data_IF_450214938578
#
_entry.id   IF_450214938578
#
_cell.length_a   1.000
_cell.length_b   1.000
_cell.length_c   1.000
_cell.angle_alpha   90.00
_cell.angle_beta   90.00
_cell.angle_gamma   90.00
#
_symmetry.space_group_name_H-M   'P 1'
#
loop_
_entity.id
_entity.type
_entity.pdbx_description
1 polymer ?
#
# COMPACT_ATOMS: atom_id res chain seq x y z
N UNK A 1 14.64 13.34 -57.00
CA UNK A 1 16.20 12.68 -57.04
C UNK A 1 17.11 13.24 -55.92
N UNK A 2 17.61 12.42 -54.83
CA UNK A 2 17.82 12.17 -53.95
C UNK A 2 19.19 12.88 -53.17
N UNK A 3 19.53 13.40 -52.36
CA UNK A 3 20.47 12.88 -51.81
C UNK A 3 20.50 13.13 -50.26
N UNK A 4 20.97 11.93 -49.38
CA UNK A 4 20.93 12.45 -47.99
C UNK A 4 22.58 13.13 -47.57
N UNK A 5 21.94 13.80 -46.09
CA UNK A 5 23.65 14.06 -45.34
C UNK A 5 23.10 13.64 -44.08
N UNK A 6 24.06 12.64 -43.86
CA UNK A 6 24.32 11.57 -42.38
C UNK A 6 24.70 12.65 -41.65
N UNK A 7 24.62 12.14 -40.01
CA UNK A 7 24.17 13.13 -38.76
C UNK A 7 26.04 13.43 -38.63
N UNK A 8 26.60 14.00 -37.98
CA UNK A 8 27.20 14.32 -36.66
C UNK A 8 26.55 15.03 -35.08
N UNK A 9 27.22 14.08 -34.14
CA UNK A 9 26.58 14.39 -32.50
C UNK A 9 27.60 15.53 -31.80
N UNK A 10 26.29 15.78 -31.33
CA UNK A 10 26.75 17.17 -30.15
C UNK A 10 25.98 16.48 -29.00
N UNK A 11 25.91 15.69 -28.28
CA UNK A 11 25.55 15.54 -27.20
C UNK A 11 25.22 16.62 -25.72
N UNK A 12 24.04 17.22 -25.53
CA UNK A 12 23.71 18.12 -24.32
C UNK A 12 22.79 17.66 -23.51
N UNK A 13 23.66 16.72 -23.02
CA UNK A 13 22.64 15.75 -22.34
C UNK A 13 22.22 16.95 -21.10
N UNK A 14 20.74 18.01 -21.22
CA UNK A 14 20.61 18.43 -20.19
C UNK A 14 19.44 17.15 -19.16
N UNK A 15 20.04 17.11 -18.26
CA UNK A 15 19.77 16.75 -16.96
C UNK A 15 18.66 17.25 -16.38
N UNK A 16 17.08 16.94 -16.94
CA UNK A 16 15.89 16.68 -16.32
C UNK A 16 15.87 15.77 -16.12
N UNK A 17 15.91 14.91 -14.96
CA UNK A 17 14.75 14.21 -14.49
C UNK A 17 13.83 14.30 -14.13
N UNK A 18 13.05 14.33 -15.70
CA UNK A 18 11.57 13.95 -15.15
C UNK A 18 11.39 12.47 -14.45
N UNK A 19 11.23 12.45 -13.22
CA UNK A 19 10.97 11.70 -12.55
C UNK A 19 9.42 11.59 -13.13
N UNK A 20 9.10 9.86 -13.99
CA UNK A 20 8.12 9.74 -14.58
C UNK A 20 7.25 9.76 -13.30
N UNK A 21 6.11 10.36 -13.23
CA UNK A 21 4.97 10.09 -12.38
C UNK A 21 5.19 8.67 -12.65
N UNK A 22 4.83 7.63 -11.51
CA UNK A 22 4.76 6.36 -11.16
C UNK A 22 3.19 6.59 -11.81
N UNK A 23 2.56 6.43 -12.46
CA UNK A 23 1.06 6.13 -12.51
C UNK A 23 0.88 4.32 -11.83
N UNK A 24 1.13 4.74 -10.83
CA UNK A 24 0.96 3.46 -9.25
C UNK A 24 -0.77 3.50 -9.51
N UNK A 25 -1.44 2.87 -10.98
CA UNK A 25 -2.21 2.28 -10.35
C UNK A 25 -2.32 1.13 -9.54
N UNK A 26 -2.56 1.91 -8.18
CA UNK A 26 -2.36 1.07 -6.55
C UNK A 26 -2.88 -0.68 -6.86
N UNK A 27 -3.81 -0.52 -8.13
CA UNK A 27 -4.44 -1.89 -8.32
C UNK A 27 -3.07 -2.93 -8.70
N UNK A 28 -2.19 -3.17 -7.71
CA UNK A 28 -1.05 -4.31 -7.91
C UNK A 28 -1.27 -5.65 -7.33
N UNK A 29 -0.66 -6.77 -7.66
CA UNK A 29 -0.30 -7.50 -6.82
C UNK A 29 0.30 -6.92 -5.64
N UNK A 30 0.00 -7.11 -4.31
CA UNK A 30 0.94 -6.76 -3.24
C UNK A 30 2.01 -7.78 -3.28
N UNK A 31 3.64 -7.33 -2.96
CA UNK A 31 5.01 -8.18 -3.44
C UNK A 31 4.95 -9.16 -3.07
N UNK A 32 4.17 -10.07 -2.11
CA UNK A 32 4.50 -11.63 -1.51
C UNK A 32 3.07 -11.81 -0.42
N UNK A 33 3.18 -12.56 -0.10
CA UNK A 33 2.30 -13.54 0.44
C UNK A 33 1.92 -12.80 1.39
N UNK A 34 0.28 -13.16 1.66
CA UNK A 34 -0.16 -12.99 3.20
C UNK A 34 0.60 -13.07 4.19
N UNK A 35 0.44 -12.41 5.07
CA UNK A 35 1.46 -12.44 6.89
C UNK A 35 0.02 -12.84 7.42
N UNK A 36 0.16 -13.79 8.51
CA UNK A 36 -1.49 -13.99 9.68
C UNK A 36 -1.41 -12.63 10.58
N UNK A 37 -2.43 -12.13 10.99
CA UNK A 37 -2.18 -11.04 11.83
C UNK A 37 -2.02 -11.26 12.67
N UNK A 38 -1.60 -12.03 13.50
CA UNK A 38 -0.75 -11.98 14.93
C UNK A 38 0.48 -11.99 14.19
N UNK A 39 1.19 -12.45 13.37
CA UNK A 39 2.38 -11.88 12.84
C UNK A 39 2.82 -10.51 12.58
N UNK A 40 2.13 -10.11 12.08
CA UNK A 40 2.18 -8.97 11.68
C UNK A 40 2.51 -7.83 12.81
N UNK A 41 2.65 -7.81 13.79
CA UNK A 41 3.32 -7.00 15.10
C UNK A 41 2.05 -5.91 15.69
N UNK A 42 2.36 -4.84 15.94
CA UNK A 42 1.89 -4.19 16.13
C UNK A 42 1.42 -3.24 14.63
N UNK A 43 -0.13 -3.04 13.81
CA UNK A 43 -0.65 -2.86 12.91
C UNK A 43 -1.27 -1.47 12.91
N UNK A 44 -1.06 -0.77 13.89
CA UNK A 44 -1.99 0.01 13.93
C UNK A 44 -1.82 0.80 13.24
N UNK A 45 -2.68 1.94 12.71
CA UNK A 45 -2.25 3.14 11.80
C UNK A 45 -3.13 3.84 10.76
N UNK A 46 -2.84 4.64 9.74
CA UNK A 46 -3.36 4.81 8.67
C UNK A 46 -2.91 4.43 7.68
N UNK A 47 -3.60 3.68 6.47
CA UNK A 47 -3.26 2.62 5.53
C UNK A 47 -3.82 4.09 4.55
N UNK A 48 -3.57 4.49 3.56
CA UNK A 48 -4.38 4.92 2.24
C UNK A 48 -4.18 4.38 0.42
N UNK A 49 -5.20 4.40 0.40
CA UNK A 49 -5.25 3.92 -1.33
C UNK A 49 -5.22 5.49 -2.25
N UNK A 50 -4.92 5.20 -3.00
CA UNK A 50 -5.18 6.34 -4.54
C UNK A 50 -5.49 5.64 -5.52
N UNK A 51 -6.77 5.70 -6.17
CA UNK A 51 -7.23 5.25 -7.23
C UNK A 51 -6.22 5.57 -8.49
N UNK A 52 -6.33 5.15 -9.91
CA UNK A 52 -5.56 5.62 -11.09
C UNK A 52 -5.93 6.83 -10.99
N UNK A 53 -7.22 7.34 -10.93
CA UNK A 53 -8.03 8.28 -11.30
C UNK A 53 -8.03 9.51 -10.48
N UNK A 54 -7.43 9.20 -9.42
CA UNK A 54 -6.18 10.34 -8.44
C UNK A 54 -7.75 9.95 -6.90
N UNK A 55 -8.95 9.55 -6.67
CA UNK A 55 -9.86 9.45 -5.31
C UNK A 55 -9.03 8.53 -4.56
N UNK A 56 -9.13 9.17 -3.37
CA UNK A 56 -8.61 8.71 -2.01
C UNK A 56 -9.42 8.11 -1.04
N UNK A 57 -9.12 7.10 -0.52
CA UNK A 57 -9.16 6.69 0.69
C UNK A 57 -8.66 6.36 1.73
N UNK A 58 -8.98 6.41 3.00
CA UNK A 58 -7.94 6.27 4.10
C UNK A 58 -8.46 4.70 4.91
N UNK A 59 -7.90 4.21 5.60
CA UNK A 59 -8.39 3.03 6.65
C UNK A 59 -7.09 3.68 7.97
N UNK A 60 -7.98 3.81 9.26
CA UNK A 60 -6.95 4.00 10.29
C UNK A 60 -7.00 2.45 11.09
N UNK A 61 -6.40 1.87 11.60
CA UNK A 61 -6.53 0.58 12.43
C UNK A 61 -5.94 1.09 14.27
N UNK A 62 -6.93 0.49 14.45
CA UNK A 62 -6.64 0.77 15.67
C UNK A 62 -6.36 -0.75 16.16
N UNK A 63 -5.10 -1.97 16.91
CA UNK A 63 -4.94 -3.07 16.80
C UNK A 63 -5.34 -3.45 18.43
N UNK A 64 -5.12 -2.60 19.24
CA UNK A 64 -5.27 -2.87 20.50
C UNK A 64 -6.89 -3.09 20.51
N UNK A 65 -7.72 -1.81 20.14
CA UNK A 65 -9.35 -1.91 20.81
C UNK A 65 -9.82 -2.69 19.66
N UNK A 66 -9.35 -3.20 18.22
CA UNK A 66 -9.68 -4.19 17.18
C UNK A 66 -11.46 -3.08 16.59
N UNK A 67 -10.37 -1.93 16.50
CA UNK A 67 -11.63 -0.96 16.02
C UNK A 67 -10.86 -0.25 14.57
N UNK A 68 -11.43 0.24 13.10
CA UNK A 68 -11.77 1.05 12.46
C UNK A 68 -12.22 2.61 12.41
N UNK A 69 -11.18 3.01 11.68
CA UNK A 69 -12.33 4.31 10.80
C UNK A 69 -11.76 4.31 9.16
N UNK A 70 -12.66 4.38 8.84
CA UNK A 70 -12.57 4.41 7.38
C UNK A 70 -13.35 6.32 6.57
N UNK A 71 -12.23 6.36 6.13
CA UNK A 71 -12.73 7.98 4.85
C UNK A 71 -12.65 6.92 3.48
N UNK A 72 -14.04 7.26 2.62
CA UNK A 72 -14.30 7.18 1.82
C UNK A 72 -13.75 8.71 0.64
N UNK A 73 -13.73 8.06 -0.87
CA UNK A 73 -13.69 8.49 -1.63
C UNK A 73 -14.72 10.40 -1.69
N UNK A 74 -15.70 9.83 -1.20
CA UNK A 74 -16.44 10.86 -1.02
C UNK A 74 -16.00 12.20 0.63
N UNK A 75 -15.80 11.68 1.25
CA UNK A 75 -14.92 12.34 2.21
C UNK A 75 -15.70 11.78 3.24
N UNK A 76 -16.83 11.15 3.32
CA UNK A 76 -17.55 10.36 4.36
C UNK A 76 -16.77 9.78 5.31
N UNK A 77 -16.72 10.01 6.59
CA UNK A 77 -16.24 9.27 7.65
C UNK A 77 -17.18 7.71 8.24
N UNK A 78 -16.54 6.66 8.81
CA UNK A 78 -17.38 5.81 9.32
C UNK A 78 -16.17 4.91 9.90
N UNK A 79 -16.77 4.99 11.20
CA UNK A 79 -16.41 4.03 12.32
C UNK A 79 -16.63 2.69 12.44
N UNK A 80 -16.11 1.73 13.17
CA UNK A 80 -16.40 0.42 13.49
C UNK A 80 -15.54 -0.50 13.81
N UNK A 81 -15.80 -1.47 14.44
CA UNK A 81 -15.07 -2.84 15.05
C UNK A 81 -14.64 -3.72 13.93
N UNK A 82 -13.79 -4.59 13.82
CA UNK A 82 -13.25 -5.01 12.88
C UNK A 82 -13.13 -6.31 13.25
N UNK A 83 -13.18 -7.65 12.88
CA UNK A 83 -12.88 -8.78 13.13
C UNK A 83 -11.68 -9.94 12.18
N UNK A 84 -10.98 -10.92 13.00
CA UNK A 84 -10.02 -11.34 12.20
C UNK A 84 -10.89 -12.63 11.70
N UNK A 85 -10.47 -13.10 10.78
CA UNK A 85 -11.51 -14.58 10.23
C UNK A 85 -10.87 -15.69 10.78
N UNK A 86 -11.53 -16.82 10.63
CA UNK A 86 -10.76 -18.33 11.18
C UNK A 86 -9.47 -18.52 10.50
N UNK A 87 -9.45 -17.82 9.81
CA UNK A 87 -7.46 -19.00 8.94
C UNK A 87 -6.64 -17.02 9.46
N UNK A 88 -6.75 -16.78 10.19
CA UNK A 88 -6.36 -15.56 10.82
C UNK A 88 -5.24 -14.97 10.11
N UNK A 89 -5.26 -14.74 8.89
CA UNK A 89 -5.28 -13.47 7.81
C UNK A 89 -5.51 -12.79 7.53
N UNK A 90 -6.89 -12.95 7.14
CA UNK A 90 -7.87 -11.70 6.61
C UNK A 90 -8.55 -10.79 8.56
N UNK A 91 -8.98 -9.71 7.76
CA UNK A 91 -9.40 -9.00 8.97
C UNK A 91 -11.16 -8.23 7.77
N UNK A 92 -12.04 -8.50 8.38
CA UNK A 92 -12.95 -7.93 7.58
C UNK A 92 -13.82 -7.37 8.59
N UNK A 93 -14.19 -6.12 7.50
CA UNK A 93 -14.56 -4.47 7.70
C UNK A 93 -15.93 -4.22 7.64
N UNK A 94 -16.43 -3.56 7.90
CA UNK A 94 -18.15 -3.44 7.25
C UNK A 94 -18.16 -1.85 7.21
N UNK A 95 -17.69 -1.85 5.62
CA UNK A 95 -17.76 -0.68 4.51
C UNK A 95 -19.10 -0.57 3.69
N UNK A 96 -20.39 0.29 4.00
CA UNK A 96 -20.92 0.78 3.47
C UNK A 96 -22.29 -0.69 3.00
N UNK A 97 -22.60 -1.07 4.58
CA UNK A 97 -23.15 -2.23 4.62
C UNK A 97 -23.13 -3.38 4.17
N UNK A 98 -21.43 -3.25 3.14
CA UNK A 98 -21.02 -4.22 2.80
C UNK A 98 -19.52 -5.45 3.70
N UNK A 99 -19.28 -6.71 3.66
CA UNK A 99 -18.17 -6.92 4.19
C UNK A 99 -17.58 -6.78 3.29
N UNK A 100 -16.23 -6.22 4.04
CA UNK A 100 -14.68 -6.00 3.05
C UNK A 100 -13.72 -6.83 3.35
N UNK A 101 -13.17 -7.64 3.15
CA UNK A 101 -11.95 -8.46 3.77
C UNK A 101 -10.47 -7.73 3.10
N UNK A 102 -9.41 -7.61 3.89
CA UNK A 102 -8.54 -7.24 4.30
C UNK A 102 -7.41 -8.21 4.57
N UNK A 103 -5.72 -7.88 3.73
CA UNK A 103 -5.00 -8.70 4.44
C UNK A 103 -3.88 -8.01 4.64
N UNK A 104 -2.57 -8.20 5.37
CA UNK A 104 -1.40 -7.68 5.36
C UNK A 104 -0.32 -8.69 4.37
N UNK A 105 0.21 -7.69 3.74
CA UNK A 105 1.19 -8.36 3.10
C UNK A 105 2.36 -6.89 2.80
N UNK A 106 3.75 -7.37 3.42
CA UNK A 106 4.84 -6.40 3.52
C UNK A 106 4.57 -4.95 3.34
N UNK A 107 4.12 -5.19 4.68
CA UNK A 107 3.61 -4.01 5.53
C UNK A 107 2.43 -2.94 5.06
N UNK A 108 2.24 -3.67 3.41
CA UNK A 108 0.65 -3.25 3.23
C UNK A 108 -0.56 -3.30 3.63
N UNK A 109 -1.57 -2.86 3.82
CA UNK A 109 -3.02 -3.32 3.70
C UNK A 109 -3.46 -3.53 2.74
N UNK A 110 -4.17 -4.78 2.25
CA UNK A 110 -4.42 -5.23 0.78
C UNK A 110 -6.43 -5.26 1.18
N UNK A 111 -6.54 -4.92 0.24
CA UNK A 111 -8.37 -5.18 -0.12
C UNK A 111 -8.21 -6.53 -0.98
N UNK A 112 -8.89 -7.22 -0.41
CA UNK A 112 -9.32 -8.66 -1.23
C UNK A 112 -10.82 -8.16 -2.25
N UNK A 113 -10.34 -8.42 -3.74
CA UNK A 113 -12.04 -8.36 -4.69
C UNK A 113 -12.47 -9.47 -4.48
N UNK A 114 -12.00 -10.83 -4.01
CA UNK A 114 -12.53 -11.96 -3.94
C UNK A 114 -12.76 -12.71 -2.48
N UNK A 115 -13.80 -12.40 -2.28
CA UNK A 115 -14.20 -12.99 -0.53
C UNK A 115 -13.99 -14.47 -0.36
N UNK A 116 -13.59 -15.28 -1.44
CA UNK A 116 -13.90 -16.40 -1.35
C UNK A 116 -12.63 -17.88 -1.39
N UNK A 117 -11.21 -17.50 -1.90
CA UNK A 117 -10.21 -18.06 -1.39
C UNK A 117 -9.09 -17.29 -2.29
N UNK A 118 -7.84 -16.65 -1.30
CA UNK A 118 -6.71 -16.34 -1.75
C UNK A 118 -5.83 -17.52 -0.95
N UNK A 119 -4.98 -17.50 -2.00
CA UNK A 119 -3.29 -18.58 -1.76
C UNK A 119 -2.44 -18.05 -0.96
N UNK A 120 -2.04 -18.66 0.24
CA UNK A 120 -1.37 -17.62 1.18
C UNK A 120 -0.37 -18.10 0.50
N UNK A 121 0.14 -18.87 0.12
CA UNK A 121 1.78 -18.75 -0.49
C UNK A 121 1.70 -18.03 -2.02
N UNK A 122 0.85 -17.88 -2.55
CA UNK A 122 0.50 -16.72 -3.92
C UNK A 122 1.25 -15.29 -3.53
N UNK A 123 1.07 -14.71 -4.18
CA UNK A 123 1.13 -13.17 -4.09
C UNK A 123 -0.14 -12.54 -3.78
N UNK A 124 -0.86 -11.99 -3.16
CA UNK A 124 -2.00 -11.04 -2.55
C UNK A 124 -2.38 -10.22 -3.94
N UNK A 125 -3.20 -10.32 -4.61
CA UNK A 125 -3.77 -9.03 -5.53
C UNK A 125 -5.11 -8.57 -5.14
N UNK A 126 -4.91 -7.35 -5.04
CA UNK A 126 -6.43 -6.03 -4.98
C UNK A 126 -5.83 -5.00 -4.48
N UNK A 127 -7.05 -3.79 -4.03
CA UNK A 127 -6.76 -2.78 -3.66
C UNK A 127 -5.28 -2.44 -2.40
N UNK A 128 -4.29 -1.66 -3.08
CA UNK A 128 -2.60 -1.73 -2.00
C UNK A 128 -3.01 -0.91 -1.54
N UNK A 129 -3.35 -0.57 -0.16
CA UNK A 129 -3.14 0.38 0.98
C UNK A 129 -1.60 1.13 1.68
N UNK A 130 -1.27 1.70 1.84
CA UNK A 130 0.14 1.59 1.67
C UNK A 130 0.14 2.94 3.13
N UNK A 131 0.63 2.45 4.31
CA UNK A 131 0.97 3.01 5.84
C UNK A 131 1.42 4.26 5.52
N UNK A 132 0.57 5.14 5.88
CA UNK A 132 1.11 7.05 6.67
C UNK A 132 2.65 5.99 7.34
N UNK A 133 3.23 7.30 7.04
CA UNK A 133 4.62 7.40 8.03
C UNK A 133 5.70 5.65 7.91
N UNK A 134 5.13 4.92 6.79
CA UNK A 134 6.09 4.03 5.48
C UNK A 134 5.75 2.26 6.77
N UNK A 135 6.14 1.42 6.14
CA UNK A 135 6.14 0.29 6.43
C UNK A 135 6.85 -0.06 8.31
N UNK A 136 5.87 -0.50 8.97
CA UNK A 136 6.04 -1.11 9.94
C UNK A 136 7.65 -1.23 10.82
N UNK A 137 8.06 -0.30 10.94
CA UNK A 137 9.52 -1.02 11.01
C UNK A 137 9.98 -1.40 12.24
N UNK A 138 9.66 -2.39 11.65
CA UNK A 138 10.05 -3.96 12.56
C UNK A 138 11.40 -3.91 12.80
N UNK A 139 12.67 -3.53 12.89
CA UNK A 139 13.90 -2.98 13.53
C UNK A 139 14.17 -1.55 13.30
N UNK A 140 15.15 -1.07 14.35
CA UNK A 140 15.42 0.08 14.29
C UNK A 140 16.19 0.51 13.72
N UNK A 141 16.37 1.78 13.16
CA UNK A 141 17.43 2.27 12.19
C UNK A 141 18.74 1.79 12.96
N UNK A 142 19.88 1.14 12.22
CA UNK A 142 20.73 0.50 13.31
C UNK A 142 21.56 1.98 13.21
N UNK A 143 21.60 2.44 14.23
CA UNK A 143 22.83 3.85 14.66
C UNK A 143 23.91 3.55 13.92
N UNK A 144 24.03 4.40 12.44
CA UNK A 144 25.27 4.28 12.21
C UNK A 144 25.47 5.85 11.37
N UNK A 145 24.91 6.51 11.48
CA UNK A 145 24.89 8.04 10.71
C UNK A 145 26.28 8.69 12.06
N UNK A 146 27.07 8.91 11.45
CA UNK A 146 28.14 9.00 12.04
C UNK A 146 28.10 11.30 11.51
N UNK A 147 28.49 11.67 13.06
CA UNK A 147 28.11 12.68 13.26
C UNK A 147 29.04 13.50 12.54
N UNK A 148 29.09 14.57 11.69
CA UNK A 148 29.97 15.43 11.55
C UNK A 148 30.57 16.44 12.66
N UNK A 149 31.54 16.37 12.78
CA UNK A 149 32.46 17.23 13.75
C UNK A 149 32.91 18.11 12.70
N UNK A 150 32.45 19.42 13.03
CA UNK A 150 32.95 20.42 12.77
C UNK A 150 34.54 20.77 13.45
#
# INVERSE_FOLDING_TARGET
MDAAATADASLATNDVALDSPVSTTNDGAADGPATKVDQSGDYSGTYNFTTGEGEKTNIALDSSKKSYSYTGADGQQKTGAYTVDKDGYRIKLMLDESPAFFVFSNGKLVRLRDNVNFDIASPVSGDNYERDGGPVQGRAPELGSPIPTN
#
